data_IF_474622611088
#
_entry.id   IF_474622611088
#
_cell.length_a   1.000
_cell.length_b   1.000
_cell.length_c   1.000
_cell.angle_alpha   90.00
_cell.angle_beta   90.00
_cell.angle_gamma   90.00
#
_symmetry.space_group_name_H-M   'P 1'
#
loop_
_entity.id
_entity.type
_entity.pdbx_description
1 polymer ?
#
# COMPACT_ATOMS: atom_id res chain seq x y z
N UNK A 1 -11.48 -10.67 -16.22
CA UNK A 1 -9.79 -9.81 -15.81
C UNK A 1 -8.63 -10.54 -15.47
N UNK A 2 -7.47 -11.12 -15.81
CA UNK A 2 -6.82 -11.67 -15.16
C UNK A 2 -5.44 -10.63 -14.73
N UNK A 3 -5.05 -11.13 -13.69
CA UNK A 3 -4.06 -10.24 -13.07
C UNK A 3 -2.79 -11.61 -12.43
N UNK A 4 -1.47 -10.92 -12.75
CA UNK A 4 -0.42 -11.35 -12.32
C UNK A 4 0.24 -10.37 -11.60
N UNK A 5 0.74 -10.99 -10.26
CA UNK A 5 1.58 -10.46 -9.49
C UNK A 5 3.15 -10.51 -9.77
N UNK A 6 4.22 -9.59 -9.91
CA UNK A 6 5.79 -9.66 -9.79
C UNK A 6 6.15 -8.26 -8.71
N UNK A 7 7.11 -9.02 -8.57
CA UNK A 7 8.02 -7.85 -7.78
C UNK A 7 9.36 -7.17 -9.04
N UNK A 8 9.49 -5.96 -9.25
CA UNK A 8 10.64 -5.68 -9.92
C UNK A 8 11.08 -4.29 -9.41
N UNK A 9 12.35 -3.38 -9.62
CA UNK A 9 12.43 -2.53 -9.48
C UNK A 9 12.40 -1.01 -10.77
N UNK A 10 11.90 0.01 -10.25
CA UNK A 10 11.95 1.19 -11.52
C UNK A 10 13.11 1.35 -11.64
N UNK A 11 13.40 1.21 -12.74
CA UNK A 11 15.21 1.59 -13.45
C UNK A 11 15.13 3.27 -13.04
N UNK A 12 16.52 3.89 -13.55
CA UNK A 12 16.40 5.26 -13.42
C UNK A 12 15.99 6.09 -14.19
N UNK A 13 15.19 5.19 -15.57
CA UNK A 13 14.82 6.00 -16.38
C UNK A 13 13.12 5.89 -16.38
N UNK A 14 12.77 5.76 -14.89
CA UNK A 14 11.31 5.05 -14.53
C UNK A 14 10.43 4.08 -15.30
N UNK A 15 11.16 3.53 -15.72
CA UNK A 15 10.38 2.34 -16.31
C UNK A 15 10.22 0.91 -15.30
N UNK A 16 9.52 -0.06 -15.22
CA UNK A 16 9.63 -1.41 -14.97
C UNK A 16 9.57 -2.40 -15.81
N UNK A 17 10.16 -3.23 -16.36
CA UNK A 17 10.34 -4.05 -17.38
C UNK A 17 9.55 -5.20 -16.54
N UNK A 18 8.81 -5.87 -17.19
CA UNK A 18 7.88 -7.30 -17.29
C UNK A 18 8.59 -8.47 -17.73
N UNK A 19 8.70 -9.53 -16.72
CA UNK A 19 9.76 -10.74 -16.79
C UNK A 19 8.89 -11.52 -18.20
N UNK A 20 9.94 -11.83 -18.82
CA UNK A 20 9.79 -12.27 -20.00
C UNK A 20 8.50 -13.64 -19.70
N UNK A 21 8.43 -14.23 -18.77
CA UNK A 21 7.51 -15.12 -18.02
C UNK A 21 6.24 -14.48 -18.48
N UNK A 22 6.05 -13.45 -17.87
CA UNK A 22 4.50 -13.26 -18.03
C UNK A 22 4.24 -12.12 -19.14
N UNK A 23 5.43 -11.78 -20.04
CA UNK A 23 5.03 -11.10 -21.43
C UNK A 23 4.68 -12.05 -21.97
N UNK A 24 5.16 -13.53 -22.43
CA UNK A 24 4.42 -14.64 -22.90
C UNK A 24 3.27 -14.96 -22.60
N UNK A 25 2.90 -14.53 -21.13
CA UNK A 25 1.15 -14.40 -21.00
C UNK A 25 0.54 -13.31 -21.56
N UNK A 26 0.97 -12.68 -21.71
CA UNK A 26 0.30 -11.30 -22.19
C UNK A 26 0.05 -10.86 -24.04
N UNK A 27 -1.20 -11.10 -24.08
CA UNK A 27 -1.69 -10.60 -25.65
C UNK A 27 -1.14 -9.59 -26.37
N UNK A 28 0.20 -9.41 -27.30
CA UNK A 28 0.61 -8.24 -28.18
C UNK A 28 -0.96 -7.41 -28.55
N UNK A 29 -0.65 -6.34 -27.94
CA UNK A 29 -1.12 -5.30 -28.31
C UNK A 29 -2.41 -4.89 -27.62
N UNK A 30 -2.67 -5.25 -26.54
CA UNK A 30 -3.90 -5.05 -25.66
C UNK A 30 -3.20 -4.48 -24.37
N UNK A 31 -4.21 -2.95 -24.14
CA UNK A 31 -3.81 -2.16 -23.49
C UNK A 31 -4.12 -3.14 -21.74
N UNK A 32 -3.18 -3.01 -21.01
CA UNK A 32 -2.87 -3.44 -19.51
C UNK A 32 -3.16 -2.48 -18.86
N UNK A 33 -3.90 -3.12 -17.30
CA UNK A 33 -3.23 -2.14 -16.21
C UNK A 33 -2.00 -2.44 -15.53
N UNK A 34 -1.67 -1.65 -15.28
CA UNK A 34 -0.44 -1.38 -13.74
C UNK A 34 -0.79 -1.12 -12.63
N UNK A 35 -1.06 -1.95 -11.25
CA UNK A 35 -1.04 -1.33 -10.23
C UNK A 35 0.44 -1.43 -9.77
N UNK A 36 1.24 -0.55 -8.79
CA UNK A 36 2.47 -0.01 -8.23
C UNK A 36 2.22 -0.31 -6.60
N UNK A 37 2.84 -1.03 -6.41
CA UNK A 37 2.87 -1.15 -4.81
C UNK A 37 4.43 -1.10 -4.39
N UNK A 38 4.22 0.25 -3.48
CA UNK A 38 5.85 0.35 -2.53
C UNK A 38 6.27 0.62 -1.51
N UNK A 39 7.39 0.38 -1.05
CA UNK A 39 7.28 0.49 0.76
C UNK A 39 6.87 1.92 1.28
N UNK A 40 6.52 2.20 2.43
CA UNK A 40 6.39 2.94 3.33
C UNK A 40 7.02 4.06 3.13
N UNK A 41 7.57 5.21 2.59
CA UNK A 41 8.74 6.35 2.99
C UNK A 41 8.89 6.45 4.63
N UNK A 42 10.46 6.71 5.06
CA UNK A 42 10.60 7.13 6.27
C UNK A 42 9.59 8.28 6.78
N UNK A 43 9.30 9.03 5.63
CA UNK A 43 8.56 10.61 5.72
C UNK A 43 7.25 10.05 6.57
N UNK A 44 6.40 9.10 5.75
CA UNK A 44 5.18 8.92 5.93
C UNK A 44 4.93 8.45 6.88
N UNK A 45 6.05 6.46 7.24
CA UNK A 45 6.20 6.52 8.72
C UNK A 45 6.11 7.03 9.67
N UNK A 46 6.83 8.43 9.38
CA UNK A 46 6.90 10.09 10.38
C UNK A 46 5.44 10.29 10.90
N UNK A 47 4.84 10.75 9.64
CA UNK A 47 3.59 11.24 9.48
C UNK A 47 2.50 10.26 10.24
N UNK A 48 2.37 8.96 9.87
CA UNK A 48 2.09 8.44 10.54
C UNK A 48 1.72 8.07 12.27
N UNK A 49 3.19 8.31 12.52
CA UNK A 49 3.34 8.38 14.11
C UNK A 49 3.19 9.69 14.72
N UNK A 50 3.28 10.97 14.29
CA UNK A 50 2.88 12.00 14.71
C UNK A 50 1.63 11.80 14.52
N UNK A 51 0.25 11.64 13.53
CA UNK A 51 -0.43 11.10 13.46
C UNK A 51 -1.74 10.79 14.33
N UNK A 52 -0.81 9.37 14.86
CA UNK A 52 -1.28 8.55 16.26
C UNK A 52 -1.35 9.01 17.28
N UNK A 53 0.14 10.05 18.03
CA UNK A 53 -0.24 10.85 18.91
C UNK A 53 -0.76 11.97 19.18
N UNK A 54 -1.33 12.59 18.16
CA UNK A 54 -2.27 13.54 18.48
C UNK A 54 -3.64 13.15 17.91
N UNK A 55 -4.00 11.87 17.86
CA UNK A 55 -5.30 11.27 18.10
C UNK A 55 -5.25 10.62 19.25
N UNK A 56 -4.39 10.11 19.64
CA UNK A 56 -4.34 9.53 21.53
C UNK A 56 -4.29 10.79 22.28
N UNK A 57 -3.88 11.83 21.73
CA UNK A 57 -3.86 13.09 22.76
C UNK A 57 -5.38 13.53 23.00
N UNK A 58 -5.79 13.48 21.69
CA UNK A 58 -7.38 14.06 21.74
C UNK A 58 -8.39 12.80 22.03
N UNK A 59 -8.33 11.74 22.36
CA UNK A 59 -9.03 10.29 22.62
C UNK A 59 -9.06 10.77 24.25
N UNK A 60 -10.57 10.98 24.59
CA UNK A 60 -11.19 11.10 25.72
C UNK A 60 -11.56 9.93 26.17
N UNK A 61 -11.93 9.66 27.52
CA UNK A 61 -12.42 8.43 28.38
C UNK A 61 -13.87 8.26 27.55
N UNK A 62 -14.54 9.38 27.08
CA UNK A 62 -15.71 9.57 26.84
C UNK A 62 -15.94 8.91 25.20
N UNK A 63 -15.05 8.97 24.50
CA UNK A 63 -14.59 8.39 23.01
C UNK A 63 -14.42 6.32 23.35
N UNK A 64 -14.66 6.25 24.94
CA UNK A 64 -14.33 5.01 24.90
C UNK A 64 -15.51 3.67 24.99
N UNK A 65 -16.27 4.15 23.88
CA UNK A 65 -18.05 3.49 23.93
C UNK A 65 -18.09 2.17 23.61
N UNK A 66 -16.83 1.86 22.97
CA UNK A 66 -16.85 0.04 22.60
C UNK A 66 -15.80 -0.59 23.45
N UNK A 67 -14.78 -0.04 23.84
CA UNK A 67 -14.27 -0.10 24.85
C UNK A 67 -14.38 -1.08 26.38
N UNK A 68 -15.50 -0.15 27.00
CA UNK A 68 -16.04 -0.31 27.90
C UNK A 68 -16.49 -1.93 27.54
N UNK A 69 -17.30 -2.33 26.41
CA UNK A 69 -18.36 -3.38 25.94
C UNK A 69 -17.45 -4.78 25.75
N UNK A 70 -16.30 -4.63 25.68
CA UNK A 70 -14.97 -5.59 25.68
C UNK A 70 -14.91 -6.29 26.81
N UNK A 71 -15.29 -5.70 28.04
CA UNK A 71 -14.99 -7.19 29.21
C UNK A 71 -16.58 -7.50 29.16
N UNK A 72 -16.39 -9.28 30.02
CA UNK A 72 -17.81 -10.22 29.91
C UNK A 72 -17.76 -9.33 31.64
#
# INVERSE_FOLDING_TARGET
MKSVDFQGQIAPNGQIAVPPEIASQVPTGEKVQVVLRWGVTDDETAWRATGRLQFEAAYAADDSVYEQLIDP
#
